data_IF_019737864002
#
_entry.id   IF_019737864002
#
_cell.length_a   1.000
_cell.length_b   1.000
_cell.length_c   1.000
_cell.angle_alpha   90.00
_cell.angle_beta   90.00
_cell.angle_gamma   90.00
#
_symmetry.space_group_name_H-M   'P 1'
#
loop_
_entity.id
_entity.type
_entity.pdbx_description
1 polymer ?
#
# COMPACT_ATOMS: atom_id res chain seq x y z
N UNK A 1 -63.25 -6.56 65.53
CA UNK A 1 -62.49 -6.00 64.20
C UNK A 1 -63.42 -6.00 63.19
N UNK A 2 -64.02 -4.55 62.67
CA UNK A 2 -65.09 -4.44 61.91
C UNK A 2 -64.89 -5.55 60.06
N UNK A 3 -65.70 -6.15 59.76
CA UNK A 3 -65.67 -7.19 59.08
C UNK A 3 -64.95 -6.71 57.71
N UNK A 4 -65.75 -5.42 57.27
CA UNK A 4 -65.23 -4.42 56.48
C UNK A 4 -63.44 -4.17 56.18
N UNK A 5 -62.89 -3.65 57.25
CA UNK A 5 -61.68 -3.42 58.05
C UNK A 5 -60.73 -4.43 57.46
N UNK A 6 -61.37 -5.85 58.12
CA UNK A 6 -60.51 -7.04 57.72
C UNK A 6 -60.51 -7.44 56.28
N UNK A 7 -61.51 -7.17 55.47
CA UNK A 7 -61.42 -7.80 54.01
C UNK A 7 -59.86 -6.47 53.44
N UNK A 8 -60.18 -5.08 54.19
CA UNK A 8 -59.32 -4.32 53.13
C UNK A 8 -57.80 -4.86 53.87
N UNK A 9 -57.38 -5.19 54.93
CA UNK A 9 -56.48 -5.57 55.27
C UNK A 9 -55.48 -6.74 54.83
N UNK A 10 -56.60 -7.57 54.19
CA UNK A 10 -56.40 -9.29 53.69
C UNK A 10 -56.09 -8.68 52.14
N UNK A 11 -56.63 -7.64 51.17
CA UNK A 11 -56.37 -7.28 50.39
C UNK A 11 -55.04 -6.18 49.93
N UNK A 12 -54.85 -5.56 51.24
CA UNK A 12 -53.72 -5.07 51.03
C UNK A 12 -52.18 -5.47 51.60
N UNK A 13 -52.32 -6.85 52.15
CA UNK A 13 -51.73 -7.72 51.89
C UNK A 13 -51.08 -8.66 51.06
N UNK A 14 -52.18 -9.04 50.72
CA UNK A 14 -51.90 -9.71 48.82
C UNK A 14 -51.55 -8.79 47.91
N UNK A 15 -52.14 -7.76 47.75
CA UNK A 15 -51.06 -6.63 47.04
C UNK A 15 -49.89 -6.31 47.06
N UNK A 16 -49.03 -6.09 48.57
CA UNK A 16 -47.80 -6.17 48.95
C UNK A 16 -47.09 -7.60 48.66
N UNK A 17 -47.77 -8.75 48.71
CA UNK A 17 -46.80 -9.90 48.22
C UNK A 17 -46.74 -10.35 46.80
N UNK A 18 -47.89 -9.45 45.51
CA UNK A 18 -47.85 -9.75 44.55
C UNK A 18 -46.58 -9.05 44.17
N UNK A 19 -46.74 -7.38 44.48
CA UNK A 19 -45.62 -6.36 44.45
C UNK A 19 -44.29 -7.39 44.36
N UNK A 20 -43.97 -7.75 45.48
CA UNK A 20 -42.74 -8.21 46.54
C UNK A 20 -42.38 -9.19 45.11
N UNK A 21 -42.87 -10.38 44.56
CA UNK A 21 -43.06 -11.42 44.05
C UNK A 21 -43.09 -10.38 42.56
N UNK A 22 -43.33 -9.30 42.20
CA UNK A 22 -42.91 -8.89 40.85
C UNK A 22 -41.34 -8.05 40.44
N UNK A 23 -40.86 -7.74 41.93
CA UNK A 23 -40.23 -6.63 42.31
C UNK A 23 -38.80 -7.54 42.32
N UNK A 24 -38.70 -9.05 42.81
CA UNK A 24 -38.12 -9.83 42.14
C UNK A 24 -37.87 -11.10 41.55
N UNK A 25 -39.03 -11.23 40.95
CA UNK A 25 -38.84 -11.56 39.19
C UNK A 25 -38.34 -10.38 38.40
N UNK A 26 -38.21 -9.30 38.70
CA UNK A 26 -37.62 -8.23 37.55
C UNK A 26 -36.23 -8.12 38.06
N UNK A 27 -35.77 -8.79 38.80
CA UNK A 27 -34.08 -8.51 39.06
C UNK A 27 -33.53 -10.21 39.35
N UNK A 28 -34.63 -11.00 38.70
CA UNK A 28 -33.87 -12.43 38.31
C UNK A 28 -33.51 -12.43 37.72
N UNK A 29 -34.32 -11.81 36.35
CA UNK A 29 -34.24 -12.19 35.08
C UNK A 29 -33.64 -11.06 34.03
N UNK A 30 -32.72 -9.94 35.05
CA UNK A 30 -31.66 -9.50 34.29
C UNK A 30 -30.70 -10.22 34.59
N UNK A 31 -30.81 -10.86 33.41
CA UNK A 31 -28.98 -12.25 32.64
C UNK A 31 -27.97 -10.69 32.97
N UNK A 32 -27.04 -11.15 33.40
CA UNK A 32 -25.95 -10.36 33.51
C UNK A 32 -25.56 -10.26 31.74
N UNK A 33 -25.11 -8.72 30.99
CA UNK A 33 -24.82 -9.25 29.78
C UNK A 33 -23.27 -10.50 29.57
N UNK A 34 -23.52 -11.38 29.02
CA UNK A 34 -22.53 -12.51 28.44
C UNK A 34 -21.33 -11.51 28.52
N UNK A 35 -20.20 -11.06 29.27
CA UNK A 35 -19.04 -10.32 28.63
C UNK A 35 -18.46 -11.54 27.29
N UNK A 36 -18.74 -11.07 26.61
CA UNK A 36 -17.91 -11.23 25.40
C UNK A 36 -16.52 -10.84 25.53
N UNK A 37 -15.79 -12.50 26.10
CA UNK A 37 -14.16 -12.11 25.96
C UNK A 37 -13.99 -11.14 24.64
N UNK A 38 -13.62 -10.00 24.63
CA UNK A 38 -13.42 -9.36 23.41
C UNK A 38 -11.63 -10.00 23.55
N UNK A 39 -11.13 -10.96 22.75
CA UNK A 39 -9.72 -11.59 22.25
C UNK A 39 -9.36 -10.02 21.80
N UNK A 40 -9.18 -9.21 23.04
CA UNK A 40 -8.11 -8.10 22.59
C UNK A 40 -6.74 -8.96 22.53
N UNK A 41 -6.61 -10.08 21.30
CA UNK A 41 -5.50 -10.17 20.53
C UNK A 41 -5.16 -8.50 19.79
N UNK A 42 -4.68 -7.88 20.80
CA UNK A 42 -3.33 -6.52 19.86
C UNK A 42 -2.76 -7.18 19.10
N UNK A 43 -3.14 -7.01 17.88
CA UNK A 43 -1.57 -7.64 16.69
C UNK A 43 -0.89 -6.95 17.10
N UNK A 44 0.32 -7.17 17.89
CA UNK A 44 1.51 -6.12 17.80
C UNK A 44 1.90 -6.05 15.88
N UNK A 45 1.10 -4.79 15.77
CA UNK A 45 2.18 -4.49 14.24
C UNK A 45 3.78 -4.38 14.56
N UNK A 46 4.28 -4.81 13.55
CA UNK A 46 5.66 -4.56 14.27
C UNK A 46 6.31 -4.25 12.54
N UNK A 47 7.45 -3.18 12.82
CA UNK A 47 8.29 -2.97 11.52
C UNK A 47 8.79 -3.71 10.64
N UNK A 48 8.60 -3.36 9.37
CA UNK A 48 8.59 -3.98 8.07
C UNK A 48 10.47 -4.65 7.96
N UNK A 49 11.20 -3.49 8.33
CA UNK A 49 12.42 -3.34 8.52
C UNK A 49 13.40 -5.11 9.72
N UNK A 50 13.03 -5.49 10.39
CA UNK A 50 12.72 -6.54 11.18
C UNK A 50 13.53 -7.61 10.43
N UNK A 51 12.40 -7.85 9.20
CA UNK A 51 12.29 -8.69 8.18
C UNK A 51 13.72 -8.42 6.99
N UNK A 52 14.21 -9.37 6.62
CA UNK A 52 15.53 -9.45 5.94
C UNK A 52 14.90 -9.49 4.32
N UNK A 53 15.91 -7.63 3.72
CA UNK A 53 15.19 -7.82 2.51
C UNK A 53 15.45 -8.31 1.46
N UNK A 54 16.06 -9.45 1.54
CA UNK A 54 15.21 -10.48 0.45
C UNK A 54 14.47 -11.08 0.81
N UNK A 55 13.62 -11.30 1.75
CA UNK A 55 12.42 -11.69 2.11
C UNK A 55 11.24 -10.47 1.91
N UNK A 56 11.15 -9.34 1.80
CA UNK A 56 10.50 -8.82 1.51
C UNK A 56 9.61 -8.36 0.57
N UNK A 57 8.72 -7.98 0.05
CA UNK A 57 7.71 -8.07 -1.51
C UNK A 57 8.31 -6.96 -1.96
N UNK A 58 8.89 -7.51 -3.21
CA UNK A 58 8.54 -6.39 -4.61
C UNK A 58 7.60 -5.66 -5.22
N UNK A 59 7.61 -4.81 -4.97
CA UNK A 59 5.69 -4.29 -5.46
C UNK A 59 6.47 -3.40 -6.76
N UNK A 60 5.58 -3.48 -7.66
CA UNK A 60 5.40 -2.45 -8.75
C UNK A 60 4.07 -1.77 -8.96
N UNK A 61 3.86 -1.07 -9.21
CA UNK A 61 2.80 -0.09 -10.02
C UNK A 61 2.52 0.01 -11.17
N UNK A 62 2.38 -0.12 -12.11
CA UNK A 62 2.51 -0.07 -13.40
C UNK A 62 1.16 0.39 -13.97
N UNK A 63 0.97 1.87 -14.59
CA UNK A 63 0.25 2.22 -15.10
C UNK A 63 -0.30 1.12 -16.42
N UNK A 64 -1.86 1.35 -16.78
CA UNK A 64 -1.87 1.14 -17.90
C UNK A 64 -1.70 2.10 -19.19
N UNK A 65 -1.87 1.90 -20.35
CA UNK A 65 -1.41 2.77 -21.41
C UNK A 65 -2.51 4.30 -21.57
N UNK A 66 -3.71 3.65 -21.06
CA UNK A 66 -4.77 4.73 -20.72
C UNK A 66 -4.75 5.22 -19.40
N UNK A 67 -3.65 5.13 -18.61
CA UNK A 67 -3.90 5.64 -17.32
C UNK A 67 -5.12 5.47 -16.38
N UNK A 68 -6.15 4.90 -16.73
CA UNK A 68 -7.57 4.50 -16.06
C UNK A 68 -7.28 3.37 -14.94
N UNK A 69 -5.85 2.19 -15.12
CA UNK A 69 -5.78 1.25 -14.19
C UNK A 69 -4.76 1.52 -13.79
N UNK A 70 -4.13 0.75 -12.71
CA UNK A 70 -2.86 0.38 -12.01
C UNK A 70 -2.66 -1.32 -12.08
N UNK A 71 -2.10 -1.87 -12.55
CA UNK A 71 -1.26 -2.80 -12.25
C UNK A 71 -0.57 -3.26 -11.34
N UNK A 72 -0.75 -3.55 -10.48
CA UNK A 72 -0.06 -3.56 -8.71
C UNK A 72 0.74 -5.07 -9.16
N UNK A 73 2.05 -5.37 -9.10
CA UNK A 73 2.57 -6.84 -8.89
C UNK A 73 3.21 -7.05 -7.96
N UNK A 74 3.20 -8.00 -7.18
CA UNK A 74 3.90 -8.30 -5.96
C UNK A 74 4.87 -9.56 -5.97
N UNK A 75 5.74 -9.72 -6.31
CA UNK A 75 6.91 -10.52 -6.02
C UNK A 75 7.05 -11.36 -4.49
N UNK A 76 7.43 -12.29 -4.39
CA UNK A 76 7.75 -12.96 -2.90
C UNK A 76 7.17 -13.27 -1.82
N UNK A 77 5.53 -13.39 -2.49
CA UNK A 77 4.64 -13.54 -1.60
C UNK A 77 4.05 -14.51 -0.94
N UNK A 78 4.79 -15.73 -1.17
CA UNK A 78 4.97 -16.93 -0.39
C UNK A 78 6.15 -16.80 0.89
N UNK A 79 6.17 -16.01 1.15
CA UNK A 79 7.38 -15.82 2.37
C UNK A 79 6.46 -15.80 3.55
N UNK A 80 4.87 -14.53 3.32
CA UNK A 80 4.18 -14.46 3.91
C UNK A 80 2.83 -15.73 4.00
N UNK A 81 2.13 -15.85 5.40
CA UNK A 81 1.39 -16.33 5.22
C UNK A 81 -0.08 -16.25 4.57
N UNK A 82 -0.36 -14.18 4.56
CA UNK A 82 -1.15 -13.85 4.20
C UNK A 82 -1.21 -12.56 3.76
N UNK A 83 -1.22 -11.89 2.59
CA UNK A 83 -0.87 -10.43 2.21
C UNK A 83 -2.30 -9.44 2.02
N UNK A 84 -2.74 -8.59 2.99
CA UNK A 84 -3.88 -8.01 2.29
C UNK A 84 -3.09 -6.64 1.89
N UNK A 85 -3.95 -5.78 0.91
CA UNK A 85 -3.20 -4.38 0.34
C UNK A 85 -4.61 -3.38 0.44
N UNK A 86 -4.48 -1.91 0.48
CA UNK A 86 -4.82 -1.08 0.30
C UNK A 86 -4.45 0.10 -0.55
N UNK A 87 -4.48 0.80 -1.93
CA UNK A 87 -4.53 1.36 -2.23
C UNK A 87 -5.44 2.65 -2.23
N UNK A 88 -4.89 3.22 -2.21
CA UNK A 88 -5.75 5.08 -2.20
C UNK A 88 -4.97 6.08 -2.64
N UNK A 89 -5.71 6.96 -3.36
CA UNK A 89 -5.38 8.11 -4.06
C UNK A 89 -6.60 9.45 -3.95
N UNK A 90 -6.24 9.81 -4.57
CA UNK A 90 -7.05 11.92 -4.50
C UNK A 90 -7.50 11.43 -6.24
N UNK A 91 -8.75 12.09 -6.24
CA UNK A 91 -9.26 12.33 -7.48
C UNK A 91 -10.36 13.67 -7.26
N UNK A 92 -10.31 13.91 -8.69
CA UNK A 92 -11.54 14.60 -8.72
C UNK A 92 -12.82 15.35 -8.47
N UNK A 93 -13.61 15.71 -7.78
CA UNK A 93 -15.04 15.35 -7.11
C UNK A 93 -16.02 15.79 -8.54
N UNK A 94 -16.66 14.74 -9.19
CA UNK A 94 -17.45 14.71 -10.36
C UNK A 94 -18.76 16.01 -9.72
N UNK A 95 -19.20 15.60 -8.79
CA UNK A 95 -20.23 17.21 -8.25
C UNK A 95 -19.56 18.61 -7.86
N UNK A 96 -18.40 18.37 -7.73
CA UNK A 96 -18.38 20.13 -6.85
C UNK A 96 -16.35 20.41 -7.64
N UNK A 97 -16.55 21.42 -9.10
CA UNK A 97 -15.51 21.50 -9.36
C UNK A 97 -14.39 22.24 -8.51
N UNK A 98 -13.01 21.87 -8.14
CA UNK A 98 -12.14 22.09 -7.54
C UNK A 98 -11.73 21.41 -6.23
N UNK A 99 -12.45 20.41 -5.98
CA UNK A 99 -12.96 19.90 -4.47
C UNK A 99 -11.82 17.95 -5.03
N UNK A 100 -11.68 17.62 -3.74
CA UNK A 100 -10.25 16.35 -4.08
C UNK A 100 -11.46 15.45 -3.51
N UNK A 101 -11.90 14.34 -3.75
CA UNK A 101 -12.18 13.15 -2.82
C UNK A 101 -11.25 11.95 -2.67
N UNK A 102 -10.97 11.20 -1.29
CA UNK A 102 -10.56 10.48 -1.23
C UNK A 102 -11.07 8.55 -1.96
N UNK A 103 -10.23 8.01 -2.76
CA UNK A 103 -10.53 6.82 -2.97
C UNK A 103 -9.57 5.74 -2.66
N UNK A 104 -10.26 4.49 -3.19
CA UNK A 104 -9.30 3.74 -2.59
C UNK A 104 -9.99 1.92 -3.19
N UNK A 105 -8.74 1.24 -2.70
CA UNK A 105 -9.37 -0.49 -3.50
C UNK A 105 -8.75 -1.00 -2.26
N UNK A 106 -9.17 -1.80 -1.52
CA UNK A 106 -8.55 -3.19 -0.91
C UNK A 106 -8.53 -4.51 -1.49
N UNK A 107 -7.91 -5.32 -0.81
CA UNK A 107 -7.69 -7.07 -1.26
C UNK A 107 -7.04 -7.21 0.02
N UNK A 108 -8.42 -8.36 0.09
CA UNK A 108 -7.64 -8.79 1.67
C UNK A 108 -7.50 -10.60 1.04
N UNK A 109 -7.22 -10.96 -0.20
CA UNK A 109 -7.26 -12.38 -0.45
C UNK A 109 -6.72 -12.22 -1.47
N UNK A 110 -5.03 -12.04 -1.56
CA UNK A 110 -4.20 -12.19 -2.28
C UNK A 110 -3.70 -13.54 -2.25
N UNK A 111 -3.13 -14.49 -2.97
CA UNK A 111 -2.80 -15.30 -3.18
C UNK A 111 -1.17 -15.95 -2.76
N UNK A 112 -1.09 -16.31 -1.56
CA UNK A 112 0.67 -16.48 -0.89
C UNK A 112 0.81 -17.71 -1.13
N UNK A 113 0.10 -18.52 -2.10
CA UNK A 113 0.67 -19.88 -2.36
C UNK A 113 1.45 -20.05 -4.02
N UNK A 114 1.69 -18.55 -4.55
CA UNK A 114 2.26 -18.41 -5.97
C UNK A 114 3.66 -17.48 -5.16
N UNK A 115 4.53 -17.64 -6.35
CA UNK A 115 5.58 -16.44 -6.04
C UNK A 115 5.46 -15.22 -6.39
N UNK A 116 4.52 -14.68 -6.70
CA UNK A 116 3.52 -13.75 -7.50
C UNK A 116 2.57 -13.38 -7.67
N UNK A 117 1.73 -12.66 -7.06
CA UNK A 117 0.35 -11.85 -7.67
C UNK A 117 0.79 -10.90 -8.74
N UNK A 118 -0.32 -10.61 -8.99
CA UNK A 118 -0.56 -9.45 -9.64
C UNK A 118 -2.57 -9.35 -10.48
N UNK A 119 -2.47 -8.12 -9.97
CA UNK A 119 -3.88 -7.77 -10.02
C UNK A 119 -3.72 -6.39 -10.76
N UNK A 120 -4.76 -6.22 -11.66
CA UNK A 120 -5.43 -4.51 -12.67
C UNK A 120 -6.94 -4.14 -11.61
N UNK A 121 -6.23 -2.65 -10.98
CA UNK A 121 -7.45 -1.53 -10.66
C UNK A 121 -7.42 -0.91 -11.30
N UNK A 122 -8.87 -0.73 -11.29
CA UNK A 122 -9.47 0.46 -12.03
C UNK A 122 -9.55 1.88 -11.32
N UNK A 123 -8.65 2.59 -11.16
CA UNK A 123 -8.81 4.24 -10.92
C UNK A 123 -10.02 5.01 -11.58
N UNK A 124 -11.17 4.61 -10.59
CA UNK A 124 -12.19 4.99 -10.57
C UNK A 124 -13.71 3.81 -10.11
N UNK A 125 -15.09 4.01 -11.20
CA UNK A 125 -15.95 3.27 -10.64
C UNK A 125 -16.22 2.06 -11.85
N UNK A 126 -16.58 0.93 -11.78
CA UNK A 126 -17.36 -0.24 -12.45
C UNK A 126 -18.44 -0.49 -12.06
N UNK A 127 -19.46 -0.20 -12.90
CA UNK A 127 -20.97 -0.88 -12.56
C UNK A 127 -21.71 -1.54 -13.73
N UNK A 128 -22.09 -2.30 -13.92
CA UNK A 128 -22.97 -2.88 -15.03
C UNK A 128 -22.09 -2.98 -16.35
N UNK A 129 -20.92 -3.27 -15.79
CA UNK A 129 -19.98 -3.58 -17.19
C UNK A 129 -19.17 -1.96 -17.52
N UNK A 130 -20.11 -1.01 -17.05
CA UNK A 130 -19.54 0.62 -17.28
C UNK A 130 -18.67 0.80 -16.58
N UNK A 131 -17.61 1.44 -17.16
CA UNK A 131 -16.56 1.78 -16.58
C UNK A 131 -16.49 3.12 -16.67
N UNK A 132 -15.97 4.09 -14.98
CA UNK A 132 -15.83 5.05 -15.00
C UNK A 132 -14.59 5.83 -14.34
N UNK A 133 -13.27 5.84 -15.20
CA UNK A 133 -12.01 6.30 -14.68
C UNK A 133 -12.56 7.98 -13.96
N UNK A 134 -11.82 8.06 -12.81
CA UNK A 134 -11.55 9.25 -12.12
C UNK A 134 -10.40 9.78 -12.76
N UNK A 135 -10.47 11.51 -12.62
CA UNK A 135 -9.72 12.45 -12.97
C UNK A 135 -8.85 13.36 -12.12
N UNK A 136 -7.69 13.68 -12.85
CA UNK A 136 -7.25 14.40 -11.84
C UNK A 136 -6.05 13.91 -10.58
N UNK A 137 -5.94 12.61 -10.84
CA UNK A 137 -4.99 11.63 -10.23
C UNK A 137 -3.71 11.93 -10.03
N UNK A 138 -2.82 12.55 -9.31
CA UNK A 138 -1.70 13.11 -9.43
C UNK A 138 -0.85 11.63 -8.57
N UNK A 139 -1.60 11.54 -7.10
CA UNK A 139 -0.23 10.62 -6.19
C UNK A 139 -1.41 9.65 -5.51
N UNK A 140 -1.06 8.75 -4.64
CA UNK A 140 -1.68 8.27 -3.71
C UNK A 140 -0.48 7.13 -2.96
N UNK A 141 -1.34 6.30 -2.11
CA UNK A 141 -0.40 5.38 -1.12
C UNK A 141 -0.92 4.05 -1.42
N UNK A 142 0.06 3.40 -1.03
CA UNK A 142 -0.09 2.03 -0.87
C UNK A 142 -0.01 1.32 0.23
N UNK A 143 -1.20 0.83 1.41
CA UNK A 143 -0.54 0.09 2.08
C UNK A 143 -0.04 -1.49 2.35
N UNK A 144 0.33 -2.25 2.66
CA UNK A 144 0.36 -3.88 2.91
C UNK A 144 0.88 -4.01 3.88
N UNK A 145 -0.30 -4.83 4.36
CA UNK A 145 -0.67 -5.78 5.60
C UNK A 145 -0.45 -6.96 5.08
N UNK A 146 1.07 -7.26 5.94
CA UNK A 146 2.26 -9.17 5.49
C UNK A 146 1.94 -9.61 6.86
N UNK A 147 1.16 -10.84 6.52
CA UNK A 147 0.98 -11.66 8.12
C UNK A 147 2.05 -13.03 7.99
N UNK A 148 3.22 -13.18 9.35
CA UNK A 148 3.68 -14.14 9.56
C UNK A 148 3.02 -14.86 10.68
N UNK A 149 3.14 -16.18 10.96
CA UNK A 149 2.17 -16.63 12.23
C UNK A 149 1.58 -15.51 12.76
N UNK A 150 1.92 -15.30 13.84
CA UNK A 150 0.80 -13.84 14.80
C UNK A 150 1.08 -12.68 14.42
N UNK A 151 2.37 -12.47 13.72
CA UNK A 151 2.46 -10.93 13.56
C UNK A 151 2.38 -10.68 12.18
N UNK A 152 1.94 -9.08 12.13
CA UNK A 152 1.26 -8.21 11.04
C UNK A 152 2.78 -7.44 11.11
N UNK A 153 3.12 -7.11 9.65
CA UNK A 153 3.61 -6.11 9.22
C UNK A 153 3.31 -5.02 8.98
N UNK A 154 3.40 -3.99 8.40
CA UNK A 154 2.93 -3.30 7.78
C UNK A 154 3.86 -2.12 6.99
N UNK A 155 3.73 -1.87 5.63
CA UNK A 155 4.32 -0.95 4.97
C UNK A 155 3.48 0.13 4.15
N UNK A 156 4.11 1.06 4.05
CA UNK A 156 3.57 2.24 3.40
C UNK A 156 4.06 3.08 2.69
N UNK A 157 4.06 2.39 1.01
CA UNK A 157 4.80 3.50 0.00
C UNK A 157 3.58 4.70 -0.69
N UNK A 158 4.37 5.63 -0.78
CA UNK A 158 3.83 6.51 -1.35
C UNK A 158 4.29 6.86 -3.04
N UNK A 159 3.25 6.79 -3.82
CA UNK A 159 3.73 6.96 -5.41
C UNK A 159 2.67 8.18 -5.80
N UNK A 160 3.96 8.82 -6.90
CA UNK A 160 3.71 9.95 -7.41
C UNK A 160 3.23 9.85 -9.62
N UNK A 161 2.44 10.21 -9.85
CA UNK A 161 2.07 9.49 -11.16
C UNK A 161 1.92 10.99 -11.90
N UNK A 162 2.56 10.71 -13.03
CA UNK A 162 3.02 11.86 -14.44
C UNK A 162 2.70 11.48 -15.70
N UNK A 163 2.05 12.17 -16.29
CA UNK A 163 2.22 12.09 -17.77
C UNK A 163 3.40 12.78 -18.44
N UNK A 164 4.42 12.14 -19.35
CA UNK A 164 5.51 11.79 -19.99
C UNK A 164 5.04 11.85 -21.51
N UNK A 165 5.52 13.04 -22.04
CA UNK A 165 5.29 12.67 -23.97
C UNK A 165 6.26 13.39 -24.59
N UNK A 166 5.61 13.65 -25.73
CA UNK A 166 6.24 14.90 -27.11
C UNK A 166 7.54 15.39 -26.42
N UNK A 167 7.41 16.05 -25.25
CA UNK A 167 7.96 17.46 -24.33
C UNK A 167 9.40 17.03 -23.79
N UNK A 168 9.06 15.51 -23.62
CA UNK A 168 9.78 15.12 -22.41
C UNK A 168 9.52 15.48 -21.13
N UNK A 169 10.76 15.60 -20.14
CA UNK A 169 9.90 16.22 -18.41
C UNK A 169 10.73 15.55 -17.60
N UNK A 170 11.10 16.30 -16.11
CA UNK A 170 11.58 15.89 -15.29
C UNK A 170 10.75 15.19 -14.12
N UNK A 171 10.68 14.12 -13.68
CA UNK A 171 10.21 13.48 -12.67
C UNK A 171 10.91 13.22 -11.63
N UNK A 172 10.31 13.39 -10.36
CA UNK A 172 10.70 13.60 -8.79
C UNK A 172 9.88 12.86 -8.08
N UNK A 173 10.75 11.90 -7.11
CA UNK A 173 9.34 11.29 -5.62
C UNK A 173 9.30 12.69 -5.33
N UNK A 174 8.25 12.02 -4.08
CA UNK A 174 7.89 13.10 -3.07
C UNK A 174 8.63 13.36 -2.01
N UNK A 175 9.83 12.74 -1.77
CA UNK A 175 11.21 13.33 -0.92
C UNK A 175 12.19 14.02 -1.69
N UNK A 176 12.35 14.01 -3.05
CA UNK A 176 13.36 14.93 -3.14
C UNK A 176 14.59 14.41 -3.60
N UNK A 177 14.98 13.06 -3.01
CA UNK A 177 16.07 12.52 -3.36
C UNK A 177 16.30 11.56 -4.67
N UNK A 178 14.89 11.55 -5.88
CA UNK A 178 14.90 10.73 -6.63
C UNK A 178 14.62 12.02 -7.85
N UNK A 179 14.83 12.03 -8.94
CA UNK A 179 14.60 12.34 -9.96
C UNK A 179 15.06 11.93 -11.44
N UNK A 180 14.54 11.78 -12.47
CA UNK A 180 14.70 11.25 -14.38
C UNK A 180 14.38 12.26 -14.57
N UNK A 181 15.20 13.01 -15.41
CA UNK A 181 15.22 13.72 -16.72
C UNK A 181 14.50 13.25 -17.96
N UNK A 182 13.38 12.65 -18.10
CA UNK A 182 12.88 11.70 -19.60
C UNK A 182 13.30 12.64 -21.04
N UNK A 183 13.86 12.15 -21.75
CA UNK A 183 13.87 12.30 -23.34
C UNK A 183 12.42 12.96 -23.90
N UNK A 184 12.60 13.51 -25.18
CA UNK A 184 11.71 13.47 -25.67
C UNK A 184 10.87 11.99 -26.13
N UNK A 185 9.55 11.28 -25.78
CA UNK A 185 8.56 10.32 -26.57
C UNK A 185 7.72 10.80 -27.52
N UNK A 186 7.97 8.99 -28.22
CA UNK A 186 7.22 9.31 -29.35
C UNK A 186 5.37 9.85 -29.10
N UNK A 187 5.15 9.28 -28.00
CA UNK A 187 3.66 9.69 -27.72
C UNK A 187 3.46 9.92 -25.93
N UNK A 188 2.47 10.48 -25.65
CA UNK A 188 2.45 10.78 -23.83
C UNK A 188 2.02 9.00 -24.11
N UNK A 189 2.77 8.94 -22.26
CA UNK A 189 2.53 8.08 -21.25
C UNK A 189 2.51 8.13 -19.86
N UNK A 190 1.89 7.91 -19.27
CA UNK A 190 1.36 7.27 -17.68
C UNK A 190 2.44 6.55 -17.10
N UNK A 191 3.30 7.63 -15.99
CA UNK A 191 4.20 6.77 -15.19
C UNK A 191 4.20 6.94 -13.64
N UNK A 192 4.39 6.59 -12.79
CA UNK A 192 4.40 5.91 -11.65
C UNK A 192 5.75 5.89 -11.07
N UNK A 193 6.22 7.13 -10.40
CA UNK A 193 7.26 6.23 -9.27
C UNK A 193 6.60 5.88 -7.84
N UNK A 194 7.24 5.56 -7.66
CA UNK A 194 7.24 4.72 -5.95
C UNK A 194 8.64 3.55 -5.56
N UNK A 195 8.68 4.04 -4.55
CA UNK A 195 9.83 3.33 -3.51
C UNK A 195 9.01 1.70 -3.71
N UNK A 196 9.92 0.67 -2.79
CA UNK A 196 9.28 -0.98 -2.79
C UNK A 196 10.33 -0.90 -1.62
N UNK A 197 10.25 -2.15 -0.94
CA UNK A 197 10.68 -2.24 0.63
C UNK A 197 11.50 -3.67 0.29
N UNK A 198 10.91 -4.90 -0.77
CA UNK A 198 11.63 -5.48 -1.19
C UNK A 198 12.91 -5.58 -2.52
N UNK A 199 13.76 -6.04 -3.02
CA UNK A 199 14.72 -6.54 -3.61
C UNK A 199 13.98 -7.11 -5.16
N UNK A 200 14.22 -6.77 -5.94
CA UNK A 200 13.52 -7.63 -7.49
C UNK A 200 14.00 -9.12 -7.43
N UNK A 201 13.38 -9.74 -8.13
CA UNK A 201 13.70 -10.72 -7.99
C UNK A 201 15.20 -11.45 -8.73
N UNK A 202 15.93 -12.70 -8.47
CA UNK A 202 16.67 -13.41 -9.22
C UNK A 202 17.86 -12.19 -9.59
N UNK A 203 18.13 -11.45 -8.03
CA UNK A 203 18.70 -10.20 -7.50
C UNK A 203 20.54 -10.58 -7.68
N UNK A 204 21.19 -9.77 -8.32
CA UNK A 204 22.74 -10.11 -8.74
C UNK A 204 23.46 -9.14 -7.81
N UNK A 205 22.80 -8.82 -6.91
CA UNK A 205 23.29 -8.20 -5.59
C UNK A 205 23.37 -9.08 -4.24
N UNK A 206 24.19 -8.72 -2.95
CA UNK A 206 23.93 -8.96 -1.96
C UNK A 206 22.70 -8.33 -1.49
N UNK A 207 21.78 -8.45 -0.79
CA UNK A 207 20.58 -8.38 -0.05
C UNK A 207 21.11 -7.15 1.22
N UNK A 208 22.26 -7.44 1.87
CA UNK A 208 23.16 -7.16 2.94
C UNK A 208 23.44 -5.84 2.41
N UNK A 209 23.87 -5.57 1.08
CA UNK A 209 24.38 -4.34 0.88
C UNK A 209 23.68 -3.41 0.04
N UNK A 210 22.02 -3.46 -0.33
CA UNK A 210 21.26 -2.49 -0.74
C UNK A 210 20.83 -1.67 0.30
N UNK A 211 21.24 -0.61 -0.29
CA UNK A 211 20.70 0.58 -0.11
C UNK A 211 19.00 0.87 -0.08
N UNK A 212 18.21 0.86 1.11
CA UNK A 212 17.38 0.74 0.77
C UNK A 212 16.39 2.89 0.98
N UNK A 213 15.56 3.35 0.36
CA UNK A 213 14.54 2.55 -0.21
C UNK A 213 14.52 1.82 -1.76
N UNK A 214 14.68 1.20 -2.38
CA UNK A 214 14.81 1.04 -3.87
C UNK A 214 13.50 1.45 -4.45
N UNK A 215 14.02 2.51 -5.75
CA UNK A 215 13.20 3.32 -6.48
C UNK A 215 12.69 2.78 -7.44
N UNK A 216 11.41 2.90 -7.77
CA UNK A 216 10.67 2.07 -9.17
C UNK A 216 10.18 3.50 -9.95
N UNK A 217 10.39 3.29 -11.11
CA UNK A 217 10.21 3.80 -12.25
C UNK A 217 9.02 3.09 -12.89
N UNK A 218 7.70 3.19 -12.95
CA UNK A 218 7.06 2.52 -13.54
C UNK A 218 6.11 2.88 -14.71
N UNK A 219 6.21 1.97 -16.14
CA UNK A 219 5.50 2.61 -17.09
C UNK A 219 5.57 1.37 -18.19
N UNK A 220 4.20 1.32 -19.13
CA UNK A 220 4.14 0.79 -20.82
C UNK A 220 5.08 1.49 -21.92
N UNK A 221 5.80 2.45 -21.16
CA UNK A 221 5.96 3.25 -22.13
C UNK A 221 7.31 2.13 -23.41
N UNK A 222 7.88 2.16 -24.34
CA UNK A 222 9.00 2.11 -24.63
C UNK A 222 10.45 2.14 -24.15
N UNK A 223 11.63 1.81 -24.11
CA UNK A 223 12.73 1.99 -24.05
C UNK A 223 13.18 3.60 -25.13
N UNK A 224 13.74 4.31 -24.23
CA UNK A 224 13.87 5.75 -24.99
C UNK A 224 14.83 5.62 -25.58
N UNK A 225 14.48 6.24 -26.72
CA UNK A 225 15.94 6.66 -28.00
C UNK A 225 16.61 7.52 -27.91
N UNK A 226 16.77 8.11 -26.53
CA UNK A 226 17.85 8.99 -26.08
C UNK A 226 17.88 8.64 -24.78
N UNK A 227 19.25 8.77 -23.57
CA UNK A 227 19.18 8.02 -22.64
C UNK A 227 18.74 9.18 -21.45
N UNK A 228 18.31 8.75 -20.44
CA UNK A 228 17.18 9.85 -19.68
C UNK A 228 18.65 9.86 -18.64
N UNK A 229 18.56 11.02 -17.88
CA UNK A 229 19.57 11.99 -16.55
C UNK A 229 18.70 11.49 -15.95
N UNK A 230 19.62 10.34 -14.71
CA UNK A 230 18.96 10.05 -13.21
C UNK A 230 19.81 10.70 -12.10
N UNK A 231 19.31 11.07 -11.07
CA UNK A 231 19.72 11.46 -10.01
C UNK A 231 19.31 10.93 -8.98
N UNK A 232 20.42 10.33 -8.23
CA UNK A 232 19.37 9.70 -6.88
C UNK A 232 20.51 10.09 -5.91
N UNK A 233 19.75 11.15 -4.67
CA UNK A 233 20.85 11.59 -3.26
C UNK A 233 21.06 10.53 -2.67
N UNK A 234 22.18 10.04 -2.09
CA UNK A 234 22.01 9.04 -0.95
C UNK A 234 22.39 9.79 0.56
N UNK A 235 22.12 9.28 1.69
CA UNK A 235 22.07 9.69 2.76
C UNK A 235 23.01 8.87 3.57
N UNK A 236 23.92 9.10 4.76
CA UNK A 236 24.91 8.31 5.37
C UNK A 236 26.68 7.95 4.55
N UNK A 237 26.93 6.86 5.37
CA UNK A 237 28.03 6.76 5.28
C UNK A 237 28.21 5.71 3.85
N UNK A 238 28.09 6.18 3.02
CA UNK A 238 28.18 5.68 1.43
C UNK A 238 29.56 4.91 1.18
N UNK A 239 29.76 4.38 1.29
CA UNK A 239 31.41 4.22 0.23
C UNK A 239 31.26 3.17 -0.99
N UNK A 240 31.30 3.74 -2.21
CA UNK A 240 31.77 3.04 -3.61
C UNK A 240 30.44 2.48 -3.67
N UNK A 241 29.34 3.31 -3.54
CA UNK A 241 28.10 2.87 -4.22
C UNK A 241 28.16 2.74 -5.96
N UNK A 242 27.40 1.24 -5.92
CA UNK A 242 27.08 0.86 -7.16
C UNK A 242 25.47 1.13 -7.58
N UNK A 243 25.24 0.95 -9.46
CA UNK A 243 23.80 1.06 -9.16
C UNK A 243 23.32 -0.10 -10.31
N UNK A 244 22.51 -0.58 -9.79
CA UNK A 244 21.62 -1.64 -11.19
C UNK A 244 20.76 -1.08 -10.96
N UNK A 245 20.04 -1.31 -12.46
CA UNK A 245 18.77 -1.60 -12.84
C UNK A 245 17.80 -2.59 -13.19
N UNK A 246 16.65 -2.84 -12.90
CA UNK A 246 15.70 -4.26 -13.25
C UNK A 246 14.41 -3.84 -14.04
N UNK A 247 14.66 -4.19 -15.42
CA UNK A 247 13.46 -4.17 -16.38
C UNK A 247 12.46 -4.67 -15.77
N UNK A 248 11.17 -3.93 -15.47
CA UNK A 248 10.28 -5.37 -15.06
C UNK A 248 9.46 -5.67 -16.66
N UNK A 249 9.78 -5.50 -17.53
CA UNK A 249 9.04 -5.86 -18.94
C UNK A 249 9.71 -7.05 -18.98
N UNK A 250 11.46 -6.84 -19.02
CA UNK A 250 11.71 -8.37 -19.62
C UNK A 250 13.04 -8.83 -18.50
N UNK A 251 12.32 -8.64 -16.74
CA UNK A 251 12.77 -9.64 -15.97
C UNK A 251 14.19 -9.23 -15.72
N UNK A 252 14.87 -8.67 -16.26
CA UNK A 252 16.55 -8.66 -16.24
C UNK A 252 17.04 -7.62 -15.53
N UNK A 253 18.28 -8.16 -14.79
CA UNK A 253 19.96 -7.00 -14.24
C UNK A 253 20.11 -6.40 -15.20
N UNK A 254 20.65 -5.20 -15.09
CA UNK A 254 22.09 -4.68 -15.80
C UNK A 254 22.95 -3.82 -14.39
N UNK A 255 23.96 -3.79 -14.67
CA UNK A 255 24.61 -2.82 -13.91
C UNK A 255 24.67 -1.76 -15.00
N UNK A 256 24.92 -0.41 -13.97
CA UNK A 256 24.83 1.01 -14.58
C UNK A 256 25.86 1.92 -14.20
N UNK A 257 26.22 2.60 -15.04
CA UNK A 257 27.78 2.97 -15.13
C UNK A 257 27.12 4.38 -14.29
N UNK A 258 27.70 4.49 -13.16
CA UNK A 258 27.34 5.73 -12.35
C UNK A 258 28.02 6.34 -11.84
N UNK A 259 28.18 7.68 -11.50
CA UNK A 259 29.24 9.18 -10.23
C UNK A 259 28.60 9.32 -9.49
N UNK A 260 29.25 9.12 -8.55
CA UNK A 260 29.13 9.32 -6.94
C UNK A 260 29.79 10.62 -6.69
N UNK A 261 29.40 11.69 -6.60
CA UNK A 261 30.13 12.77 -6.24
C UNK A 261 28.78 13.87 -4.81
N UNK A 262 29.62 14.60 -4.36
CA UNK A 262 28.98 15.50 -3.14
C UNK A 262 27.05 15.05 -2.88
N UNK A 263 27.05 13.21 -2.49
CA UNK A 263 26.39 13.22 -2.03
C UNK A 263 24.85 12.32 -2.90
N UNK A 264 25.27 12.30 -4.05
CA UNK A 264 24.51 12.39 -5.28
C UNK A 264 24.95 11.04 -6.39
N UNK A 265 24.16 9.98 -6.53
CA UNK A 265 24.57 8.98 -7.76
C UNK A 265 23.95 9.64 -9.03
N UNK A 266 24.68 9.62 -10.07
CA UNK A 266 23.89 10.39 -11.50
C UNK A 266 24.40 9.24 -12.16
N UNK A 267 23.18 8.85 -13.32
CA UNK A 267 23.73 8.29 -14.35
C UNK A 267 22.70 8.37 -15.56
N UNK A 268 22.99 7.54 -16.84
CA UNK A 268 22.60 7.73 -17.55
C UNK A 268 21.80 6.04 -18.05
N UNK A 269 20.18 6.52 -18.00
CA UNK A 269 19.03 5.16 -18.14
C UNK A 269 18.77 4.98 -19.62
N UNK A 270 18.28 4.33 -20.10
CA UNK A 270 17.64 3.74 -21.16
C UNK A 270 16.28 3.49 -21.50
N UNK A 271 16.07 3.46 -20.11
CA UNK A 271 14.18 3.09 -19.73
C UNK A 271 13.95 3.12 -18.09
N UNK A 272 12.41 3.40 -18.64
CA UNK A 272 12.05 3.36 -17.00
C UNK A 272 12.50 1.69 -16.56
N UNK A 273 12.57 1.80 -14.97
CA UNK A 273 12.64 0.56 -14.29
C UNK A 273 12.72 0.53 -12.69
N UNK A 274 13.51 -0.63 -12.22
CA UNK A 274 13.71 -0.32 -11.08
C UNK A 274 15.07 -0.15 -10.74
N UNK A 275 15.58 0.72 -9.81
CA UNK A 275 16.96 1.24 -9.62
C UNK A 275 17.64 1.03 -7.89
N UNK A 276 18.48 -0.08 -7.68
CA UNK A 276 19.28 -0.39 -6.82
C UNK A 276 20.41 -0.36 -6.70
N UNK A 277 20.35 0.39 -5.40
CA UNK A 277 21.82 1.28 -5.10
C UNK A 277 22.79 -0.10 -4.20
N UNK A 278 23.39 -0.60 -4.20
CA UNK A 278 24.45 -1.06 -3.38
C UNK A 278 25.90 -0.53 -3.40
N UNK A 279 26.00 -0.82 -1.77
CA UNK A 279 27.40 -0.14 -0.97
C UNK A 279 27.70 -1.21 -0.21
N UNK A 280 28.89 -1.52 -0.40
CA UNK A 280 29.47 -2.37 0.69
C UNK A 280 29.87 -2.26 1.98
N UNK A 281 29.40 -2.40 2.83
CA UNK A 281 29.59 -1.67 4.59
C UNK A 281 30.92 -1.65 5.00
#
# INVERSE_FOLDING_TARGET
MDKTKKNIYIIASISLVVIAVAVYFLFIFQKAPKEIETDEGSSFVESIEKIDAANRPFVTLTPTADGAEIIISIENVGYFDRIEYELTYQADNPQVAGEKIQRGSVETDVDTSQEKYKKSLLLGTASRGVRSPDTGITDGQLALHLFKGDTEYLSETKWDRFEIGISGGEIFDSTGNFSLDVPRLSKNHWVIIADTIGIPPNAQVSASDVLLPVYGTYSVAPQFTTSANLSIKLTGDVKSPKLYTYSNQDSSWQSVESIYEGGTLAAEVDSFGTFVIVSPK
#
